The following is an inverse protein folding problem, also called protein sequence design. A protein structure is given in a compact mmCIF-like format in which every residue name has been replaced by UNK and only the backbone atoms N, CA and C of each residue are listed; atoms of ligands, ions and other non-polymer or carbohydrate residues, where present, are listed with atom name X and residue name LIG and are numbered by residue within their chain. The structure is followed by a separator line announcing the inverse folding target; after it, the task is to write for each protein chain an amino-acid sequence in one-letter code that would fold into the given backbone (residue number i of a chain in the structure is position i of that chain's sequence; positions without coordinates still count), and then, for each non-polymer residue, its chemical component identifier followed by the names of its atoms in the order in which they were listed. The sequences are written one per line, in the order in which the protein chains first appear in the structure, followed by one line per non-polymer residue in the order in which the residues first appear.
data_IF_661785202412
#
_entry.id   IF_661785202412
#
_cell.length_a   1.000
_cell.length_b   1.000
_cell.length_c   1.000
_cell.angle_alpha   90.00
_cell.angle_beta   90.00
_cell.angle_gamma   90.00
#
_symmetry.space_group_name_H-M   'P 1'
#
loop_
_entity.id
_entity.type
_entity.pdbx_description
1 polymer ?
#
# COMPACT_ATOMS: atom_id res chain seq x y z
N UNK A 1 -10.75 7.16 6.15
CA UNK A 1 -11.35 6.93 4.98
C UNK A 1 -12.40 7.22 4.22
N UNK A 2 -12.68 8.01 3.10
CA UNK A 2 -13.89 8.64 2.29
C UNK A 2 -14.87 7.27 2.98
N UNK A 3 -16.04 7.75 3.32
CA UNK A 3 -17.37 6.92 4.00
C UNK A 3 -17.53 6.41 3.15
N UNK A 4 -18.87 5.63 3.61
CA UNK A 4 -20.10 5.37 2.30
C UNK A 4 -20.91 5.86 1.90
N UNK A 5 -21.35 7.19 2.11
CA UNK A 5 -22.14 7.82 1.64
C UNK A 5 -21.94 7.64 0.10
N UNK A 6 -23.76 7.89 -0.37
CA UNK A 6 -23.72 8.51 -2.03
C UNK A 6 -22.68 9.71 -2.29
N UNK A 7 -22.49 11.22 -1.48
CA UNK A 7 -22.11 11.80 -2.28
C UNK A 7 -20.25 11.47 -2.35
N UNK A 8 -19.87 11.18 -1.32
CA UNK A 8 -18.53 10.89 -1.15
C UNK A 8 -18.32 9.69 -2.30
N UNK A 9 -19.15 8.84 -2.53
CA UNK A 9 -19.13 7.33 -3.78
C UNK A 9 -18.55 8.73 -4.78
N UNK A 10 -19.70 9.77 -5.36
CA UNK A 10 -19.70 10.71 -6.48
C UNK A 10 -18.58 11.34 -6.18
N UNK A 11 -17.63 12.11 -5.22
CA UNK A 11 -16.46 12.52 -5.43
C UNK A 11 -15.28 11.67 -5.36
N UNK A 12 -15.59 10.54 -5.32
CA UNK A 12 -14.46 9.77 -5.57
C UNK A 12 -14.27 9.29 -7.20
N UNK A 13 -15.74 9.25 -7.87
CA UNK A 13 -15.80 8.63 -9.45
C UNK A 13 -15.89 10.14 -10.19
N UNK A 14 -15.70 11.43 -9.58
CA UNK A 14 -16.13 12.16 -10.03
C UNK A 14 -13.85 12.62 -10.10
N UNK A 15 -13.05 12.09 -9.28
CA UNK A 15 -11.97 12.66 -9.15
C UNK A 15 -11.26 11.17 -10.02
N UNK A 16 -11.23 9.69 -10.16
CA UNK A 16 -11.30 9.01 -11.31
C UNK A 16 -11.08 9.99 -12.34
N UNK A 17 -12.25 10.27 -12.39
CA UNK A 17 -12.92 10.60 -14.26
C UNK A 17 -11.70 11.98 -15.00
N UNK A 18 -11.45 12.81 -13.52
CA UNK A 18 -10.72 14.01 -13.78
C UNK A 18 -8.79 13.79 -14.11
N UNK A 19 -8.82 12.53 -12.81
CA UNK A 19 -7.46 12.17 -12.99
C UNK A 19 -6.63 10.95 -14.21
N UNK A 20 -7.55 10.56 -14.46
CA UNK A 20 -7.97 8.87 -15.38
C UNK A 20 -7.68 9.98 -17.06
N UNK A 21 -8.75 10.70 -17.51
CA UNK A 21 -8.74 12.05 -18.19
C UNK A 21 -8.45 13.64 -18.89
N UNK A 22 -7.27 13.22 -17.66
CA UNK A 22 -6.53 14.64 -17.15
C UNK A 22 -6.27 15.33 -18.79
N UNK A 23 -5.34 14.27 -19.91
CA UNK A 23 -5.22 15.16 -20.66
C UNK A 23 -6.33 15.82 -21.85
N UNK A 24 -7.52 15.08 -21.76
CA UNK A 24 -8.77 15.60 -22.41
C UNK A 24 -9.19 16.87 -21.58
N UNK A 25 -8.82 16.92 -20.54
CA UNK A 25 -9.63 18.31 -19.92
C UNK A 25 -8.38 19.61 -20.61
N UNK A 26 -7.18 19.27 -21.06
CA UNK A 26 -6.55 19.74 -21.30
C UNK A 26 -7.09 20.72 -22.51
N UNK A 27 -6.81 19.20 -23.64
CA UNK A 27 -7.23 19.34 -24.99
C UNK A 27 -8.63 20.10 -25.40
N UNK A 28 -9.99 19.74 -24.43
CA UNK A 28 -11.18 20.19 -25.14
C UNK A 28 -10.81 21.81 -25.31
N UNK A 29 -10.36 22.35 -23.33
CA UNK A 29 -10.86 23.88 -23.30
C UNK A 29 -8.96 24.79 -24.33
N UNK A 30 -8.22 23.61 -24.54
CA UNK A 30 -7.70 24.47 -25.69
C UNK A 30 -7.93 24.50 -27.29
N UNK A 31 -8.79 23.23 -27.53
CA UNK A 31 -9.43 23.79 -28.83
C UNK A 31 -10.81 24.31 -28.95
N UNK A 32 -11.23 24.65 -27.91
CA UNK A 32 -12.64 25.46 -28.32
C UNK A 32 -11.48 27.24 -27.79
N UNK A 33 -10.56 27.56 -27.39
CA UNK A 33 -9.59 28.64 -26.72
C UNK A 33 -8.68 29.36 -28.62
N UNK A 34 -8.23 28.18 -29.27
CA UNK A 34 -7.84 28.11 -30.68
C UNK A 34 -9.21 28.70 -31.31
N UNK A 35 -10.09 27.82 -31.68
CA UNK A 35 -11.19 28.42 -32.73
C UNK A 35 -12.21 29.80 -31.92
N UNK A 36 -11.75 30.28 -31.21
CA UNK A 36 -12.65 31.57 -30.37
C UNK A 36 -11.03 32.56 -30.65
N UNK A 37 -10.08 32.13 -30.78
CA UNK A 37 -9.00 33.24 -31.51
C UNK A 37 -9.02 33.55 -33.06
N UNK A 38 -9.52 32.64 -33.61
CA UNK A 38 -10.38 32.86 -35.15
C UNK A 38 -10.37 33.91 -35.16
N UNK A 39 -11.86 34.28 -34.15
CA UNK A 39 -13.01 35.23 -34.28
C UNK A 39 -12.26 36.45 -33.14
N UNK A 40 -11.31 36.38 -32.65
CA UNK A 40 -10.63 37.70 -31.76
C UNK A 40 -9.11 37.34 -31.43
N UNK A 41 -7.94 37.53 -32.72
CA UNK A 41 -6.78 37.20 -32.16
C UNK A 41 -5.87 38.35 -31.59
N UNK A 42 -6.82 39.44 -31.35
CA UNK A 42 -5.63 40.08 -30.48
C UNK A 42 -5.97 40.16 -29.11
N UNK A 43 -7.06 39.30 -28.26
CA UNK A 43 -7.13 38.97 -26.89
C UNK A 43 -6.07 37.99 -26.19
N UNK A 44 -4.88 38.91 -25.71
CA UNK A 44 -3.70 38.42 -24.59
C UNK A 44 -3.85 37.20 -24.09
N UNK A 45 -4.96 37.66 -23.23
CA UNK A 45 -5.18 36.24 -22.44
C UNK A 45 -5.35 34.93 -22.73
N UNK A 46 -5.47 34.90 -24.26
CA UNK A 46 -6.04 33.37 -25.13
C UNK A 46 -4.76 33.00 -25.00
N UNK A 47 -3.87 33.63 -25.78
CA UNK A 47 -2.52 33.32 -25.88
C UNK A 47 -1.47 32.44 -24.95
N UNK A 48 -1.76 33.01 -23.57
CA UNK A 48 -1.02 32.43 -22.54
C UNK A 48 -1.93 31.32 -22.14
N UNK A 49 -3.01 31.64 -22.09
CA UNK A 49 -4.06 30.06 -21.60
C UNK A 49 -4.06 29.29 -22.61
N UNK A 50 -3.52 29.11 -23.90
CA UNK A 50 -3.75 27.96 -24.94
C UNK A 50 -1.72 27.72 -24.74
N UNK A 51 -0.73 28.72 -24.45
CA UNK A 51 0.27 27.97 -24.44
C UNK A 51 0.42 27.33 -22.99
N UNK A 52 -0.04 27.87 -22.01
CA UNK A 52 0.00 27.12 -20.52
C UNK A 52 -0.89 25.43 -21.01
N UNK A 53 -1.97 25.69 -21.54
CA UNK A 53 -2.14 23.87 -21.86
C UNK A 53 -1.39 23.56 -22.97
N UNK A 54 -0.83 23.80 -23.97
CA UNK A 54 0.02 23.26 -24.71
C UNK A 54 1.29 22.57 -23.82
N UNK A 55 1.82 23.57 -23.06
CA UNK A 55 2.57 23.56 -21.91
C UNK A 55 2.52 21.68 -21.23
N UNK A 56 1.14 21.73 -20.93
CA UNK A 56 0.55 21.04 -19.72
C UNK A 56 0.40 19.41 -20.58
N UNK A 57 0.13 19.86 -21.66
CA UNK A 57 -0.08 18.86 -22.72
C UNK A 57 1.37 17.61 -22.89
N UNK A 58 2.41 18.73 -23.54
CA UNK A 58 3.39 18.58 -23.51
C UNK A 58 4.32 17.82 -22.34
N UNK A 59 4.38 18.11 -21.13
CA UNK A 59 4.63 17.57 -19.62
C UNK A 59 3.80 16.44 -19.68
N UNK A 60 2.55 16.17 -20.12
CA UNK A 60 1.99 15.04 -19.92
C UNK A 60 2.22 13.69 -20.94
N UNK A 61 2.06 14.20 -22.12
CA UNK A 61 2.96 13.44 -23.31
C UNK A 61 4.35 12.90 -22.91
N UNK A 62 5.50 13.62 -22.54
CA UNK A 62 6.51 13.31 -21.85
C UNK A 62 6.58 12.78 -20.36
N UNK A 63 5.92 12.53 -19.75
CA UNK A 63 5.54 11.85 -18.77
C UNK A 63 4.80 10.19 -19.16
N UNK A 64 3.74 10.09 -20.15
CA UNK A 64 3.68 9.13 -20.40
C UNK A 64 4.58 8.41 -21.39
N UNK A 65 5.24 9.02 -22.25
CA UNK A 65 6.10 8.23 -23.25
C UNK A 65 7.24 7.73 -22.47
N UNK A 66 8.21 8.53 -21.55
CA UNK A 66 9.59 8.43 -20.92
C UNK A 66 9.37 7.29 -19.62
N UNK A 67 7.91 7.71 -18.45
CA UNK A 67 8.17 7.59 -17.17
C UNK A 67 7.13 6.07 -17.18
N UNK A 68 5.54 6.65 -17.56
CA UNK A 68 4.13 5.45 -17.34
C UNK A 68 4.36 4.14 -18.31
N UNK A 69 5.19 4.61 -20.06
CA UNK A 69 5.06 3.84 -20.56
C UNK A 69 5.86 2.77 -19.94
N UNK A 70 6.86 2.83 -19.59
CA UNK A 70 8.41 1.98 -19.47
C UNK A 70 8.03 1.27 -18.30
N UNK A 71 7.20 1.81 -17.14
CA UNK A 71 6.89 1.43 -16.04
C UNK A 71 5.93 0.39 -16.16
N UNK A 72 4.81 0.45 -16.96
CA UNK A 72 4.19 -0.18 -17.60
C UNK A 72 4.21 -1.69 -18.04
N UNK A 73 5.45 -1.59 -18.66
CA UNK A 73 5.74 -2.78 -19.22
C UNK A 73 6.71 -3.47 -18.95
N UNK A 74 7.48 -2.70 -18.09
CA UNK A 74 8.07 -3.82 -16.40
C UNK A 74 6.99 -4.51 -15.91
N UNK A 75 6.22 -3.25 -15.53
CA UNK A 75 5.50 -4.31 -14.20
C UNK A 75 4.15 -5.47 -15.51
N UNK A 76 4.17 -5.45 -16.44
CA UNK A 76 3.39 -6.31 -17.75
C UNK A 76 4.53 -7.02 -17.66
N UNK A 77 5.76 -7.32 -17.68
CA UNK A 77 6.73 -8.40 -18.12
C UNK A 77 7.62 -9.24 -16.54
N UNK A 78 6.92 -8.22 -15.69
CA UNK A 78 7.87 -9.02 -14.32
C UNK A 78 6.96 -9.74 -13.85
N UNK A 79 7.58 -11.26 -13.77
CA UNK A 79 6.85 -12.18 -13.10
C UNK A 79 6.61 -12.01 -11.87
N UNK A 80 6.03 -12.74 -10.88
CA UNK A 80 6.38 -12.13 -9.73
C UNK A 80 7.11 -13.72 -8.91
N UNK A 81 8.33 -13.09 -8.08
CA UNK A 81 8.96 -14.27 -7.58
C UNK A 81 8.17 -15.11 -6.36
N UNK A 82 7.96 -16.26 -6.74
CA UNK A 82 7.35 -17.13 -5.63
C UNK A 82 8.47 -17.67 -4.93
N UNK A 83 7.54 -18.11 -3.61
CA UNK A 83 8.25 -18.82 -2.39
C UNK A 83 8.68 -20.12 -2.72
N UNK A 84 9.26 -20.61 -2.23
CA UNK A 84 9.36 -22.17 -2.69
C UNK A 84 7.73 -22.86 -2.23
N UNK A 85 7.38 -23.71 -3.33
CA UNK A 85 6.48 -24.34 -3.06
C UNK A 85 6.52 -25.20 -1.90
N UNK A 86 5.16 -25.23 -1.09
CA UNK A 86 4.85 -26.26 0.33
C UNK A 86 4.40 -27.00 0.05
N UNK A 87 5.36 -28.25 1.12
CA UNK A 87 4.60 -29.58 0.73
C UNK A 87 3.70 -29.41 1.38
N UNK A 88 3.09 -31.05 1.32
CA UNK A 88 1.27 -31.18 1.21
C UNK A 88 1.30 -31.56 2.89
N UNK A 89 2.45 -31.77 3.75
CA UNK A 89 2.37 -31.56 5.10
C UNK A 89 1.94 -29.77 5.74
N UNK A 90 2.78 -28.90 5.07
CA UNK A 90 2.73 -27.14 5.18
C UNK A 90 1.37 -26.74 4.83
N UNK A 91 1.10 -27.26 3.53
CA UNK A 91 -0.54 -26.69 3.15
C UNK A 91 -1.32 -27.27 4.14
N UNK A 92 -1.45 -28.40 4.60
CA UNK A 92 -2.32 -28.57 5.14
C UNK A 92 -2.37 -27.91 6.54
N UNK A 93 -1.01 -27.92 7.48
CA UNK A 93 -1.51 -27.00 8.20
C UNK A 93 -1.54 -25.62 8.37
N UNK A 94 -1.14 -24.99 7.06
CA UNK A 94 -1.61 -23.64 7.07
C UNK A 94 -3.27 -23.88 6.87
N UNK A 95 -3.75 -24.43 5.82
CA UNK A 95 -5.54 -24.78 5.68
C UNK A 95 -6.00 -24.60 7.15
N UNK A 96 -5.39 -26.05 8.17
CA UNK A 96 -6.15 -25.93 9.28
C UNK A 96 -5.78 -24.48 10.25
N UNK A 97 -4.49 -23.74 9.95
CA UNK A 97 -4.30 -22.54 10.80
C UNK A 97 -5.64 -21.01 10.16
N UNK A 98 -5.56 -20.97 8.82
CA UNK A 98 -6.64 -20.79 8.24
C UNK A 98 -8.38 -21.02 8.80
N UNK A 99 -8.62 -22.09 8.83
CA UNK A 99 -9.77 -22.58 9.63
C UNK A 99 -9.98 -22.29 11.10
N UNK A 100 -9.25 -22.48 11.71
CA UNK A 100 -8.86 -22.24 13.15
C UNK A 100 -9.09 -20.68 13.26
N UNK A 101 -8.69 -19.71 12.59
CA UNK A 101 -9.35 -18.27 12.88
C UNK A 101 -10.67 -18.05 12.22
N UNK A 102 -11.00 -18.82 11.18
CA UNK A 102 -12.35 -18.09 10.44
C UNK A 102 -12.99 -18.63 11.55
N UNK A 103 -13.76 -17.41 12.05
CA UNK A 103 -14.87 -17.80 13.16
C UNK A 103 -16.20 -17.88 12.57
N UNK A 104 -16.45 -17.34 11.18
CA UNK A 104 -17.84 -17.74 10.49
C UNK A 104 -16.77 -18.04 8.93
N UNK A 105 -16.97 -19.56 8.74
CA UNK A 105 -16.38 -19.86 7.65
C UNK A 105 -17.48 -19.36 6.23
N UNK A 106 -18.26 -19.49 6.21
CA UNK A 106 -19.30 -18.89 5.20
C UNK A 106 -18.73 -17.20 4.63
N UNK A 107 -18.98 -16.81 5.70
CA UNK A 107 -18.78 -14.80 5.83
C UNK A 107 -17.24 -14.99 5.32
N UNK A 108 -15.91 -15.44 5.57
CA UNK A 108 -14.96 -16.18 5.22
C UNK A 108 -14.88 -16.27 3.73
N UNK A 109 -15.78 -17.07 3.30
CA UNK A 109 -15.66 -17.80 2.07
C UNK A 109 -16.12 -16.61 1.38
N UNK A 110 -17.33 -16.18 1.68
CA UNK A 110 -18.09 -14.82 0.93
C UNK A 110 -16.83 -13.59 0.72
N UNK A 111 -16.20 -13.46 1.65
CA UNK A 111 -15.06 -12.40 1.43
C UNK A 111 -14.09 -12.47 0.32
N UNK A 112 -13.88 -13.44 0.15
CA UNK A 112 -12.80 -14.07 -0.79
C UNK A 112 -13.57 -14.08 -2.25
N UNK A 113 -14.75 -14.48 -1.92
CA UNK A 113 -15.79 -14.36 -3.19
C UNK A 113 -16.52 -12.78 -3.84
N UNK A 114 -15.70 -12.27 -3.57
CA UNK A 114 -16.42 -10.73 -3.78
C UNK A 114 -18.17 -10.14 -2.90
N UNK A 115 -17.99 -10.93 -1.85
CA UNK A 115 -19.49 -11.00 -0.58
C UNK A 115 -20.82 -11.73 -1.98
N UNK A 116 -20.40 -12.25 -2.97
CA UNK A 116 -21.63 -13.09 -3.70
C UNK A 116 -22.31 -14.03 -3.01
N UNK A 117 -23.45 -14.39 -3.94
CA UNK A 117 -24.63 -15.51 -2.70
C UNK A 117 -23.93 -16.67 -2.46
N UNK A 118 -24.25 -17.62 -1.75
CA UNK A 118 -23.57 -18.73 -1.10
C UNK A 118 -24.14 -19.81 -2.11
N UNK A 119 -24.97 -19.24 -2.60
CA UNK A 119 -25.64 -20.46 -3.91
C UNK A 119 -24.77 -20.38 -5.24
N UNK A 120 -24.23 -18.85 -5.44
CA UNK A 120 -23.47 -18.56 -6.87
C UNK A 120 -22.04 -19.39 -6.20
N UNK A 121 -21.68 -19.66 -5.37
CA UNK A 121 -20.77 -20.37 -5.08
C UNK A 121 -20.64 -21.86 -4.73
N UNK A 122 -20.05 -22.44 -6.08
CA UNK A 122 -20.29 -24.37 -6.53
C UNK A 122 -18.58 -24.66 -6.12
N UNK A 123 -18.43 -25.87 -6.55
CA UNK A 123 -17.80 -26.84 -6.04
C UNK A 123 -16.49 -26.20 -7.02
N UNK A 124 -16.68 -26.31 -8.18
CA UNK A 124 -15.42 -25.69 -8.62
C UNK A 124 -14.74 -24.61 -8.51
N UNK A 125 -15.45 -23.10 -8.27
CA UNK A 125 -15.29 -21.93 -8.07
C UNK A 125 -14.53 -22.25 -6.47
N UNK A 126 -15.04 -23.04 -5.34
CA UNK A 126 -14.11 -23.29 -4.37
C UNK A 126 -13.10 -24.15 -4.54
N UNK A 127 -12.80 -25.13 -5.55
CA UNK A 127 -11.26 -25.53 -5.93
C UNK A 127 -10.54 -24.80 -6.70
N UNK A 128 -11.58 -24.00 -7.47
CA UNK A 128 -10.33 -22.73 -8.00
C UNK A 128 -9.35 -21.97 -7.21
N UNK A 129 -10.43 -21.53 -6.22
CA UNK A 129 -10.21 -20.66 -5.59
C UNK A 129 -8.73 -21.47 -4.20
N UNK A 130 -9.06 -22.71 -3.94
CA UNK A 130 -8.19 -23.16 -3.14
C UNK A 130 -6.62 -23.50 -4.29
N UNK A 131 -6.94 -24.24 -5.04
CA UNK A 131 -5.83 -24.30 -5.95
C UNK A 131 -4.72 -22.81 -5.87
N UNK A 132 -5.22 -21.58 -5.97
CA UNK A 132 -4.57 -20.60 -5.88
C UNK A 132 -4.41 -20.36 -4.65
N UNK A 133 -4.97 -20.16 -3.74
CA UNK A 133 -4.85 -19.99 -2.31
C UNK A 133 -3.53 -20.76 -1.45
N UNK A 134 -3.85 -22.31 -1.54
CA UNK A 134 -3.04 -23.23 -1.02
C UNK A 134 -1.66 -23.72 -2.45
N UNK A 135 -1.90 -23.46 -3.73
CA UNK A 135 -0.86 -24.47 -4.68
C UNK A 135 -0.40 -23.59 -5.27
N UNK A 136 -0.52 -22.47 -5.23
CA UNK A 136 -0.34 -20.80 -5.90
C UNK A 136 -0.49 -21.53 -7.40
N UNK A 137 -1.17 -21.75 -7.97
CA UNK A 137 -1.58 -22.57 -9.50
C UNK A 137 -2.60 -22.36 -10.31
N UNK A 138 -3.03 -22.22 -11.00
CA UNK A 138 -4.05 -22.51 -12.16
C UNK A 138 -3.67 -23.32 -12.75
N UNK A 139 -3.08 -24.06 -12.86
CA UNK A 139 -2.52 -25.11 -13.41
C UNK A 139 -3.26 -26.47 -13.34
N UNK A 140 -4.54 -26.94 -14.13
CA UNK A 140 -5.39 -28.09 -13.98
C UNK A 140 -4.98 -29.67 -13.91
N UNK A 141 -3.68 -29.80 -15.24
CA UNK A 141 -3.22 -30.79 -15.20
C UNK A 141 -2.20 -30.97 -13.90
N UNK A 142 -1.43 -30.20 -13.66
CA UNK A 142 -0.70 -29.96 -12.33
C UNK A 142 -1.42 -30.21 -10.62
N UNK A 143 -2.56 -29.62 -11.06
CA UNK A 143 -3.61 -29.89 -10.07
C UNK A 143 -4.15 -31.49 -10.03
N UNK A 144 -4.31 -32.18 -10.80
CA UNK A 144 -4.67 -33.48 -11.37
C UNK A 144 -4.14 -34.08 -9.96
N UNK A 145 -2.54 -33.71 -10.05
CA UNK A 145 -1.60 -34.46 -8.86
C UNK A 145 -2.43 -34.49 -7.30
N UNK A 146 -3.16 -33.43 -6.98
CA UNK A 146 -3.46 -32.74 -6.21
C UNK A 146 -5.09 -33.20 -5.68
N UNK A 147 -5.41 -33.91 -6.58
CA UNK A 147 -7.25 -33.75 -6.50
C UNK A 147 -7.36 -34.41 -5.14
N UNK A 148 -7.22 -35.49 -4.55
CA UNK A 148 -7.51 -36.03 -3.30
C UNK A 148 -7.08 -35.09 -2.36
N UNK A 149 -6.32 -34.13 -2.18
CA UNK A 149 -5.81 -32.92 -1.30
C UNK A 149 -6.93 -32.58 -1.61
N UNK A 150 -7.13 -31.46 -2.61
CA UNK A 150 -7.96 -30.32 -2.62
C UNK A 150 -9.34 -31.18 -2.31
N UNK A 151 -10.25 -32.25 -2.72
CA UNK A 151 -11.62 -32.92 -2.04
C UNK A 151 -11.75 -32.66 -1.01
N UNK A 152 -10.15 -33.05 0.09
CA UNK A 152 -10.27 -33.48 1.71
C UNK A 152 -10.37 -31.23 2.20
N UNK A 153 -9.81 -30.35 1.43
CA UNK A 153 -9.95 -29.77 1.66
C UNK A 153 -11.40 -28.70 1.30
N UNK A 154 -12.37 -28.96 0.29
CA UNK A 154 -13.56 -28.65 0.24
C UNK A 154 -14.61 -29.75 1.18
N UNK A 155 -14.41 -30.88 1.54
CA UNK A 155 -14.82 -31.73 2.59
C UNK A 155 -15.07 -30.69 3.65
N UNK A 156 -13.91 -30.57 4.28
CA UNK A 156 -13.87 -29.80 5.12
C UNK A 156 -14.29 -28.47 5.33
N UNK A 157 -14.11 -27.73 4.25
CA UNK A 157 -15.31 -26.74 4.48
C UNK A 157 -16.74 -26.56 4.53
N UNK A 158 -17.34 -27.86 3.59
CA UNK A 158 -18.19 -28.61 3.94
C UNK A 158 -19.15 -28.59 5.12
N UNK A 159 -18.52 -29.26 5.55
CA UNK A 159 -18.38 -29.47 6.93
C UNK A 159 -18.20 -28.72 7.84
N UNK A 160 -17.44 -28.00 7.95
CA UNK A 160 -17.48 -26.86 8.71
C UNK A 160 -18.76 -24.85 8.38
N UNK A 161 -19.02 -25.82 7.31
CA UNK A 161 -20.43 -24.58 7.43
C UNK A 161 -21.56 -25.56 7.79
N UNK A 162 -22.01 -26.14 7.34
CA UNK A 162 -22.61 -27.32 7.81
C UNK A 162 -23.82 -27.11 6.54
N UNK A 163 -22.67 -26.89 5.49
CA UNK A 163 -23.57 -27.13 4.05
C UNK A 163 -23.04 -27.83 2.93
N UNK A 164 -23.20 -28.93 2.06
CA UNK A 164 -22.67 -29.14 0.80
C UNK A 164 -22.53 -27.85 -0.44
N UNK A 165 -21.70 -27.54 -1.32
CA UNK A 165 -21.46 -27.22 -2.10
C UNK A 165 -22.35 -27.72 -3.15
N UNK A 166 -23.36 -26.84 -4.27
CA UNK A 166 -23.72 -27.43 -5.26
C UNK A 166 -22.67 -27.58 -6.51
N UNK A 167 -22.88 -28.82 -7.46
CA UNK A 167 -22.01 -29.41 -8.34
C UNK A 167 -21.51 -28.48 -9.45
N UNK A 168 -20.42 -28.43 -10.23
CA UNK A 168 -20.62 -27.63 -11.40
C UNK A 168 -19.49 -25.99 -10.90
N UNK A 169 -19.77 -25.43 -12.00
CA UNK A 169 -19.23 -24.17 -12.01
C UNK A 169 -20.28 -22.68 -11.72
N UNK A 170 -20.36 -21.95 -10.80
CA UNK A 170 -21.27 -21.09 -10.25
C UNK A 170 -20.93 -19.98 -11.14
N UNK A 171 -21.74 -18.74 -10.63
CA UNK A 171 -21.55 -17.54 -11.38
C UNK A 171 -20.31 -16.79 -10.59
N UNK A 172 -20.32 -17.40 -9.02
CA UNK A 172 -19.54 -16.48 -8.46
C UNK A 172 -17.85 -16.62 -9.19
N UNK A 173 -16.89 -15.58 -8.67
CA UNK A 173 -15.83 -15.21 -9.33
C UNK A 173 -14.78 -14.71 -7.69
N UNK A 174 -13.75 -16.00 -7.43
CA UNK A 174 -12.84 -15.70 -6.13
C UNK A 174 -11.86 -14.47 -7.12
N UNK A 175 -11.25 -14.24 -5.66
CA UNK A 175 -10.09 -13.53 -5.75
C UNK A 175 -8.79 -14.57 -6.22
N UNK A 176 -7.82 -14.07 -6.92
CA UNK A 176 -6.43 -14.82 -6.97
C UNK A 176 -5.66 -14.06 -7.20
N UNK A 177 -5.22 -13.37 -6.05
CA UNK A 177 -4.23 -12.03 -6.56
C UNK A 177 -2.99 -12.25 -6.73
N UNK A 178 -2.59 -13.62 -6.85
CA UNK A 178 -0.77 -14.18 -7.22
C UNK A 178 -1.29 -14.16 -9.02
N UNK A 179 -2.25 -14.43 -9.57
CA UNK A 179 -2.52 -15.32 -10.69
C UNK A 179 -3.51 -14.15 -11.67
N UNK A 180 -4.24 -13.65 -11.19
CA UNK A 180 -5.28 -12.62 -11.60
C UNK A 180 -3.84 -11.45 -12.40
N UNK A 181 -4.38 -10.91 -13.83
CA UNK A 181 -3.63 -9.95 -14.67
C UNK A 181 -3.67 -8.68 -13.26
N UNK A 182 -2.79 -7.73 -13.17
CA UNK A 182 -3.07 -6.41 -12.92
C UNK A 182 -3.13 -5.67 -14.12
N UNK A 183 -4.56 -5.62 -13.83
CA UNK A 183 -5.22 -4.37 -14.69
C UNK A 183 -4.91 -2.83 -14.27
N UNK A 184 -4.37 -2.21 -14.66
CA UNK A 184 -3.56 -0.97 -14.81
C UNK A 184 -4.78 0.24 -14.91
N UNK A 185 -5.15 1.39 -14.36
CA UNK A 185 -5.92 2.84 -15.16
C UNK A 185 -4.59 3.64 -15.36
N UNK A 186 -4.54 4.42 -16.63
CA UNK A 186 -3.77 5.76 -16.74
C UNK A 186 -3.92 6.25 -15.15
N UNK A 187 -2.99 6.95 -14.81
CA UNK A 187 -2.83 7.99 -13.63
C UNK A 187 -2.01 9.18 -14.19
N UNK A 188 -2.45 10.09 -14.66
CA UNK A 188 -2.00 11.32 -14.78
C UNK A 188 -0.64 12.13 -14.20
N UNK A 189 0.00 12.82 -14.74
CA UNK A 189 1.14 13.16 -14.03
C UNK A 189 0.63 14.15 -13.07
N UNK A 190 -0.63 14.70 -13.55
CA UNK A 190 -1.21 15.93 -11.99
C UNK A 190 -1.50 14.62 -10.88
N UNK A 191 -1.98 13.80 -11.18
CA UNK A 191 -2.28 12.47 -9.95
C UNK A 191 -0.87 12.42 -9.24
N UNK A 192 0.60 12.28 -9.83
CA UNK A 192 1.57 12.22 -9.46
C UNK A 192 2.29 13.50 -8.62
N UNK A 193 1.56 15.01 -9.31
CA UNK A 193 1.63 15.65 -8.62
C UNK A 193 1.45 15.98 -7.25
N UNK A 194 -0.03 15.62 -6.91
CA UNK A 194 -1.18 15.57 -5.80
C UNK A 194 -0.25 14.30 -4.83
N UNK A 195 0.01 13.39 -5.49
CA UNK A 195 0.57 12.34 -4.62
C UNK A 195 2.15 12.95 -3.87
N UNK A 196 3.19 13.38 -4.38
CA UNK A 196 4.15 14.10 -4.12
C UNK A 196 3.73 15.25 -3.06
N UNK A 197 2.95 16.22 -3.26
CA UNK A 197 2.21 16.99 -2.59
C UNK A 197 1.68 16.43 -0.65
N UNK A 198 1.09 15.56 -1.42
CA UNK A 198 0.72 14.61 -0.16
C UNK A 198 1.69 13.99 0.45
N UNK A 199 2.51 13.58 0.24
CA UNK A 199 3.72 13.00 0.81
C UNK A 199 4.51 13.99 1.26
N UNK A 200 4.83 15.54 1.13
CA UNK A 200 5.57 16.61 1.96
C UNK A 200 5.02 17.24 2.95
N UNK A 201 3.07 17.11 2.94
CA UNK A 201 2.76 17.71 4.03
C UNK A 201 2.85 16.71 5.08
N UNK A 202 2.66 15.17 4.33
CA UNK A 202 2.67 13.82 5.38
C UNK A 202 4.13 13.96 6.12
N UNK A 203 5.41 14.89 5.40
CA UNK A 203 6.11 14.57 5.76
C UNK A 203 6.72 15.74 7.00
N UNK A 204 5.89 16.71 6.63
CA UNK A 204 5.92 17.95 7.73
C UNK A 204 5.08 17.56 8.79
N UNK A 205 3.78 17.16 8.82
CA UNK A 205 3.10 16.76 9.73
C UNK A 205 3.70 15.85 11.06
N UNK A 206 4.69 14.69 10.35
CA UNK A 206 5.60 13.62 11.44
C UNK A 206 6.84 14.46 11.76
N UNK A 207 7.46 15.46 10.91
CA UNK A 207 8.82 15.99 11.96
C UNK A 207 8.10 17.07 12.98
N UNK A 208 6.86 17.49 12.43
CA UNK A 208 6.41 18.59 13.93
C UNK A 208 5.83 17.81 14.92
N UNK A 209 5.73 16.60 14.58
CA UNK A 209 5.13 15.72 15.96
C UNK A 209 6.28 14.81 16.60
N UNK A 210 7.38 15.21 15.72
CA UNK A 210 8.78 14.98 16.96
C UNK A 210 9.45 13.31 15.94
N UNK A 211 8.95 13.04 14.99
CA UNK A 211 9.25 12.08 14.10
C UNK A 211 10.56 12.11 13.99
N UNK A 212 11.51 11.44 13.33
CA UNK A 212 13.07 11.44 12.55
C UNK A 212 12.54 10.75 11.80
N UNK A 213 13.07 11.33 10.45
CA UNK A 213 12.84 10.13 8.87
C UNK A 213 14.44 10.12 8.71
N UNK A 214 14.85 8.62 8.40
CA UNK A 214 16.12 8.15 8.07
C UNK A 214 15.82 7.62 6.57
N UNK A 215 16.30 8.32 5.99
CA UNK A 215 16.51 8.21 4.61
C UNK A 215 17.22 7.18 4.26
N UNK A 216 16.76 6.59 2.89
CA UNK A 216 17.61 5.52 2.39
C UNK A 216 19.30 6.60 2.09
N UNK A 217 20.29 5.05 2.12
CA UNK A 217 21.69 5.80 1.62
C UNK A 217 22.05 5.56 0.33
N UNK A 218 21.30 5.07 -0.38
CA UNK A 218 21.52 4.96 -1.61
C UNK A 218 20.95 6.10 -2.83
N UNK A 219 22.15 7.41 -3.15
CA UNK A 219 21.34 7.92 -3.37
C UNK A 219 20.57 7.89 -5.31
N UNK A 220 21.05 6.66 -5.71
CA UNK A 220 20.76 6.01 -6.95
C UNK A 220 19.37 5.37 -6.93
N UNK A 221 18.93 4.95 -5.42
CA UNK A 221 17.48 4.60 -5.10
C UNK A 221 15.95 6.04 -4.71
N UNK A 222 16.89 6.57 -4.39
CA UNK A 222 16.54 8.03 -3.91
C UNK A 222 16.03 8.42 -5.34
N UNK A 223 17.04 8.98 -6.46
CA UNK A 223 16.51 9.24 -7.98
C UNK A 223 15.71 8.30 -8.50
N UNK A 224 16.08 6.84 -8.42
CA UNK A 224 15.09 6.23 -9.24
C UNK A 224 13.68 5.96 -9.04
N UNK A 225 12.90 6.97 -7.53
CA UNK A 225 11.82 6.45 -7.07
C UNK A 225 10.82 7.90 -7.80
N UNK A 226 9.47 7.56 -7.73
CA UNK A 226 8.81 8.43 -8.66
C UNK A 226 7.05 8.29 -7.82
N UNK A 227 6.67 8.81 -7.80
CA UNK A 227 7.25 10.53 -7.58
C UNK A 227 8.64 10.74 -7.21
N UNK A 228 9.07 12.16 -7.24
CA UNK A 228 10.32 12.01 -6.72
C UNK A 228 10.28 12.73 -5.42
N UNK A 229 11.05 12.80 -4.63
CA UNK A 229 11.13 12.77 -3.11
C UNK A 229 12.09 13.81 -2.40
N UNK A 230 12.20 14.54 -2.83
CA UNK A 230 13.20 15.80 -2.72
C UNK A 230 13.62 15.91 -0.96
N UNK A 231 12.90 15.95 -0.35
CA UNK A 231 12.87 15.79 1.12
C UNK A 231 14.16 14.65 1.78
N UNK A 232 14.25 13.45 0.77
CA UNK A 232 14.84 12.16 1.22
C UNK A 232 15.90 12.53 0.52
N UNK A 233 16.35 13.13 0.14
CA UNK A 233 17.72 13.82 -0.49
C UNK A 233 18.49 14.33 0.69
N UNK A 234 17.78 15.54 1.15
CA UNK A 234 18.14 16.16 2.54
C UNK A 234 18.15 15.77 3.78
N UNK A 235 17.54 14.37 4.02
CA UNK A 235 17.74 14.10 5.56
C UNK A 235 18.91 13.48 5.89
N UNK A 236 18.81 14.11 7.09
CA UNK A 236 20.14 14.27 7.99
C UNK A 236 20.60 12.83 8.24
N UNK A 237 19.26 11.63 8.74
CA UNK A 237 19.69 10.98 9.53
C UNK A 237 19.51 9.45 8.00
N UNK A 238 20.27 8.79 7.78
CA UNK A 238 20.41 7.46 7.17
C UNK A 238 20.44 6.37 7.25
N UNK A 239 19.16 5.74 6.93
CA UNK A 239 18.94 3.95 7.28
C UNK A 239 20.03 3.56 7.11
N UNK A 240 20.48 2.57 8.29
CA UNK A 240 21.35 1.45 8.19
C UNK A 240 21.09 0.16 7.37
N UNK A 241 20.06 0.44 6.40
CA UNK A 241 19.51 -0.76 5.56
C UNK A 241 19.20 -0.10 4.32
N UNK A 242 20.41 0.03 3.42
CA UNK A 242 20.15 0.68 2.16
C UNK A 242 19.31 1.19 1.67
N UNK A 243 18.60 0.28 1.13
CA UNK A 243 16.85 0.44 1.00
C UNK A 243 15.78 0.36 1.72
N UNK A 244 16.04 0.59 2.62
CA UNK A 244 14.48 1.10 3.67
C UNK A 244 14.77 2.47 4.24
N UNK A 245 13.46 3.11 3.87
CA UNK A 245 13.58 4.45 4.48
C UNK A 245 12.47 4.01 5.70
N UNK A 246 12.53 5.18 6.71
CA UNK A 246 11.83 5.08 8.00
C UNK A 246 11.86 6.11 8.90
N UNK A 247 10.59 5.99 9.13
CA UNK A 247 10.01 7.46 10.37
C UNK A 247 10.62 6.64 11.77
N UNK A 248 11.08 7.49 12.63
CA UNK A 248 11.27 7.22 14.06
C UNK A 248 10.80 8.01 15.16
N UNK A 249 10.05 7.31 16.32
CA UNK A 249 10.03 8.11 16.96
C UNK A 249 10.13 7.39 18.33
N UNK A 250 11.10 8.29 19.60
CA UNK A 250 11.07 7.71 20.39
C UNK A 250 12.52 8.36 21.04
N UNK A 251 13.57 8.32 22.29
CA UNK A 251 14.32 9.23 22.71
C UNK A 251 15.42 9.40 21.70
N UNK A 252 16.00 10.39 22.13
CA UNK A 252 17.31 11.28 21.15
C UNK A 252 18.34 9.84 21.95
N UNK A 253 18.96 9.34 20.33
CA UNK A 253 19.89 8.09 20.30
C UNK A 253 21.00 8.93 21.56
N UNK A 254 21.30 10.08 21.18
CA UNK A 254 22.64 11.03 21.56
C UNK A 254 22.31 11.24 23.13
N UNK A 255 20.96 11.23 23.31
CA UNK A 255 20.85 11.61 25.03
C UNK A 255 21.07 10.51 25.97
N UNK A 256 20.86 8.70 25.61
CA UNK A 256 21.18 7.30 25.54
C UNK A 256 22.61 7.56 25.98
N UNK A 257 23.67 8.17 24.46
CA UNK A 257 24.76 7.84 24.42
C UNK A 257 25.39 8.87 25.63
N UNK A 258 25.16 10.24 25.79
CA UNK A 258 25.27 10.49 27.15
C UNK A 258 25.03 10.48 28.37
N UNK A 259 23.82 9.64 29.01
CA UNK A 259 23.63 8.85 29.77
C UNK A 259 24.33 7.39 30.48
N UNK A 260 24.54 6.83 29.18
CA UNK A 260 25.46 5.47 29.59
C UNK A 260 27.04 6.16 29.55
N UNK A 261 27.26 6.95 29.79
CA UNK A 261 28.34 7.65 29.87
C UNK A 261 28.63 8.41 31.44
N UNK A 262 27.57 8.49 31.73
CA UNK A 262 27.19 9.33 33.50
C UNK A 262 27.20 8.33 34.18
N UNK A 263 28.30 7.58 35.15
CA UNK A 263 28.41 6.67 35.82
C UNK A 263 27.02 6.72 36.44
N UNK A 264 26.35 5.65 36.75
CA UNK A 264 24.31 5.49 37.54
C UNK A 264 24.91 5.80 39.11
N UNK A 265 24.08 6.69 39.45
CA UNK A 265 24.68 7.43 40.63
C UNK A 265 23.85 6.66 41.91
N UNK A 266 22.73 5.75 41.24
CA UNK A 266 22.15 4.85 42.28
C UNK A 266 21.92 3.45 41.73
N UNK A 267 21.47 2.42 42.31
CA UNK A 267 20.92 1.32 41.79
C UNK A 267 19.69 1.07 41.38
N UNK A 268 19.00 1.91 41.45
CA UNK A 268 17.53 2.18 40.78
C UNK A 268 17.53 3.16 39.94
N UNK A 269 18.61 3.70 39.41
CA UNK A 269 19.09 4.19 38.07
C UNK A 269 19.15 3.40 37.27
N UNK A 270 20.49 2.41 37.58
CA UNK A 270 20.73 1.44 36.53
C UNK A 270 19.77 0.36 35.91
N UNK A 271 18.97 0.08 37.15
CA UNK A 271 17.48 -0.75 36.62
C UNK A 271 16.80 -0.26 36.03
N UNK A 272 16.16 0.90 35.94
CA UNK A 272 15.44 2.03 35.19
C UNK A 272 16.25 2.25 33.73
N UNK A 273 17.53 2.33 33.37
CA UNK A 273 18.13 2.11 32.02
C UNK A 273 17.97 0.83 31.77
N UNK A 274 18.22 -0.22 32.58
CA UNK A 274 18.14 -1.68 31.60
C UNK A 274 16.73 -1.83 30.98
N UNK A 275 15.62 -1.22 31.86
CA UNK A 275 14.54 -1.64 31.55
C UNK A 275 14.11 -0.78 30.20
N UNK A 276 14.59 0.54 30.26
CA UNK A 276 14.43 1.23 29.01
C UNK A 276 15.21 0.68 28.05
N UNK A 277 16.23 -0.43 28.15
CA UNK A 277 16.69 -0.79 27.00
C UNK A 277 16.08 -1.86 26.20
N UNK A 278 15.17 -2.37 27.28
CA UNK A 278 14.75 -3.98 26.72
C UNK A 278 13.39 -3.71 25.96
N UNK A 279 12.90 -2.91 25.90
CA UNK A 279 11.73 -2.08 25.41
C UNK A 279 11.77 -2.26 23.55
N UNK A 280 11.36 -3.23 23.26
CA UNK A 280 10.88 -3.60 21.51
C UNK A 280 10.18 -2.54 21.00
N UNK A 281 10.86 -2.04 19.58
CA UNK A 281 9.97 -1.02 19.32
C UNK A 281 8.87 -1.88 18.35
N UNK A 282 7.69 -0.52 18.27
CA UNK A 282 6.31 -0.72 17.56
C UNK A 282 6.88 -0.50 16.14
N UNK A 283 6.75 -1.55 15.11
CA UNK A 283 7.20 -1.75 13.91
C UNK A 283 5.94 -1.26 13.02
N UNK A 284 5.56 -0.20 12.63
CA UNK A 284 4.52 -0.49 11.90
C UNK A 284 4.83 -0.02 10.23
N UNK A 285 3.84 -0.71 9.34
CA UNK A 285 3.57 -1.00 8.29
C UNK A 285 2.47 -0.67 7.55
N UNK A 286 2.54 0.25 7.19
CA UNK A 286 1.22 1.03 6.57
C UNK A 286 1.26 0.16 5.09
N UNK A 287 -0.43 0.08 4.63
CA UNK A 287 -0.69 -0.37 3.56
C UNK A 287 -0.58 0.02 2.08
N UNK A 288 -0.85 -0.28 1.18
CA UNK A 288 -0.77 0.10 -0.20
C UNK A 288 -2.05 1.13 0.02
N UNK A 289 -1.12 2.48 -0.62
CA UNK A 289 -2.20 4.21 -0.65
C UNK A 289 -1.49 4.84 -0.88
N UNK A 290 -2.05 6.15 -0.12
CA UNK A 290 -1.77 7.60 -0.13
C UNK A 290 -0.30 7.71 0.98
N UNK A 291 0.48 6.35 1.19
CA UNK A 291 1.30 6.10 2.52
C UNK A 291 1.03 6.64 3.56
N UNK A 292 1.89 7.30 4.42
CA UNK A 292 1.34 7.09 6.04
C UNK A 292 0.35 8.28 6.41
N UNK A 293 -0.42 9.23 5.46
CA UNK A 293 -1.18 10.40 5.82
C UNK A 293 -2.25 9.38 6.33
N UNK A 294 -2.74 8.43 5.82
CA UNK A 294 -4.14 7.69 6.23
C UNK A 294 -4.35 7.44 7.63
N UNK A 295 -2.65 7.14 8.53
CA UNK A 295 -2.22 6.58 9.49
C UNK A 295 -1.75 7.71 10.67
N UNK A 296 -1.72 8.97 10.55
CA UNK A 296 -0.85 9.95 11.43
C UNK A 296 -1.76 9.88 12.78
N UNK A 297 -3.35 9.93 12.05
CA UNK A 297 -4.10 10.47 13.56
C UNK A 297 -3.88 9.04 14.59
N UNK A 298 -3.51 7.66 13.85
CA UNK A 298 -3.27 6.74 14.83
C UNK A 298 -1.99 6.55 15.26
N UNK A 299 -1.11 7.21 14.57
CA UNK A 299 0.39 7.47 14.91
C UNK A 299 0.32 8.52 16.38
N UNK A 300 -0.61 9.15 16.26
CA UNK A 300 0.22 10.70 16.91
C UNK A 300 -1.31 10.00 18.57
N UNK A 301 -2.34 9.48 18.21
CA UNK A 301 -3.31 8.97 19.33
C UNK A 301 -1.96 8.18 20.00
N UNK A 302 -1.31 7.00 19.42
CA UNK A 302 -0.08 6.09 20.42
C UNK A 302 0.81 6.92 20.91
N UNK A 303 1.28 7.67 19.91
CA UNK A 303 2.42 8.73 20.57
C UNK A 303 1.57 9.17 21.77
N UNK A 304 0.56 10.14 22.04
CA UNK A 304 -0.23 10.46 23.02
C UNK A 304 -0.38 9.73 24.00
N UNK A 305 -0.88 8.25 23.68
CA UNK A 305 -1.38 7.68 25.12
C UNK A 305 -0.25 6.84 25.94
N UNK A 306 1.12 6.55 24.66
CA UNK A 306 2.28 6.23 26.00
C UNK A 306 2.85 7.72 26.25
N UNK A 307 2.73 8.51 25.93
CA UNK A 307 3.19 9.98 26.72
C UNK A 307 2.83 10.16 27.92
N UNK A 308 1.29 9.75 28.02
CA UNK A 308 0.55 9.90 29.34
C UNK A 308 0.80 8.69 30.46
N UNK A 309 0.83 7.45 29.48
CA UNK A 309 1.35 6.28 30.53
C UNK A 309 3.20 6.34 30.96
N UNK A 310 3.45 7.11 30.37
CA UNK A 310 5.60 7.35 30.34
C UNK A 310 5.29 8.53 31.90
N UNK A 311 4.81 9.52 31.74
CA UNK A 311 4.46 10.64 32.87
C UNK A 311 3.52 9.55 34.29
N UNK A 312 3.38 8.01 34.28
CA UNK A 312 2.87 7.83 35.44
C UNK A 312 3.79 6.31 36.19
N UNK A 313 4.61 6.17 35.18
CA UNK A 313 6.39 5.34 35.24
C UNK A 313 6.05 4.18 34.53
N UNK A 314 5.65 4.68 33.12
CA UNK A 314 5.78 3.41 32.04
C UNK A 314 7.20 4.55 30.97
N UNK A 315 7.98 3.18 30.47
CA UNK A 315 9.02 3.56 29.53
C UNK A 315 8.70 4.66 28.43
N UNK A 316 9.07 5.53 27.77
CA UNK A 316 8.34 6.20 26.56
C UNK A 316 8.60 4.98 25.32
N UNK A 317 7.71 5.13 24.58
CA UNK A 317 7.65 4.38 23.20
C UNK A 317 8.09 4.53 22.30
N UNK A 318 8.65 3.72 21.06
CA UNK A 318 9.87 3.57 20.53
C UNK A 318 8.35 2.98 19.11
N UNK A 319 8.55 4.17 18.17
CA UNK A 319 7.91 3.69 16.67
C UNK A 319 8.54 3.75 15.53
N UNK A 320 9.00 2.90 14.71
CA UNK A 320 9.31 2.84 13.35
C UNK A 320 8.50 2.13 12.20
N UNK A 321 8.14 3.83 11.76
CA UNK A 321 6.78 3.45 10.40
C UNK A 321 7.51 3.39 9.62
N UNK A 322 8.14 1.84 8.86
CA UNK A 322 8.49 1.92 7.78
C UNK A 322 8.24 2.56 6.78
N UNK A 323 8.92 2.73 5.43
CA UNK A 323 8.07 3.81 4.57
C UNK A 323 8.53 2.48 3.46
N UNK A 324 7.50 1.92 2.39
CA UNK A 324 7.94 0.84 1.57
C UNK A 324 7.77 2.03 0.23
N UNK A 325 8.82 2.05 -0.67
CA UNK A 325 8.95 2.95 -1.75
C UNK A 325 8.87 2.37 -2.91
N UNK A 326 8.45 2.27 -4.06
CA UNK A 326 8.15 1.60 -4.98
C UNK A 326 9.87 1.56 -5.91
N UNK A 327 10.23 0.30 -5.95
CA UNK A 327 11.41 0.34 -6.82
C UNK A 327 11.45 -0.02 -8.18
N UNK A 328 11.83 0.74 -9.27
CA UNK A 328 11.62 0.54 -10.45
C UNK A 328 11.88 -0.86 -10.53
#
# INVERSE_FOLDING_TARGET
MIGNSPPEWALIQVSVIIFRFTPLFYLLPLLALSAYSIYDPFATPHHTAQAVLIGLLLAEAVFYVFLYRPQLRVAATTEAVYPKALTKAERQALFQQCLAHAHDTALYLRGWFLNAPLDDIRRDNVREFLLWAFFETSDEDAAAAHNAELDGYVATLEDRMGRRFAPGRGTARSLRLTLEPVTTAYRSLAWYVVIALVDGVTHAFLRAHGFRFYGRSSAAEVRATFPPRPQELFSTYKSPAPALGYWYYGPNSQQQQQHQNAKPRTRASAAAEQKQGQQLPVVFFHGIGVGLLTYLRFLFDLVKAANAQSAQDGPGVRIIAVEMLPHP
#
